data_IF_300349844607
#
_entry.id   IF_300349844607
#
_cell.length_a   1.000
_cell.length_b   1.000
_cell.length_c   1.000
_cell.angle_alpha   90.00
_cell.angle_beta   90.00
_cell.angle_gamma   90.00
#
_symmetry.space_group_name_H-M   'P 1'
#
loop_
_entity.id
_entity.type
_entity.pdbx_description
1 polymer ?
#
# COMPACT_ATOMS: atom_id res chain seq x y z
N UNK A 1 2.33 -1.79 17.40
CA UNK A 1 3.59 -2.15 17.57
C UNK A 1 3.63 -0.18 17.72
N UNK A 2 4.82 0.12 18.34
CA UNK A 2 5.53 1.70 18.70
C UNK A 2 6.63 2.04 18.73
N UNK A 3 7.49 3.03 17.47
CA UNK A 3 8.37 3.10 17.67
C UNK A 3 9.22 4.89 18.35
N UNK A 4 9.61 4.19 19.15
CA UNK A 4 9.85 5.33 19.80
C UNK A 4 11.56 6.05 20.42
N UNK A 5 11.58 6.63 20.79
CA UNK A 5 13.22 7.26 21.32
C UNK A 5 12.92 6.67 22.69
N UNK A 6 14.07 5.38 22.89
CA UNK A 6 14.18 5.12 24.49
C UNK A 6 15.54 5.64 24.87
N UNK A 7 16.59 5.44 23.75
CA UNK A 7 17.78 6.13 24.14
C UNK A 7 17.93 7.39 24.37
N UNK A 8 18.38 8.08 25.52
CA UNK A 8 18.12 9.65 25.72
C UNK A 8 19.20 10.24 25.30
N UNK A 9 19.37 11.32 24.74
CA UNK A 9 20.40 12.23 24.37
C UNK A 9 21.09 11.65 23.35
N UNK A 10 19.80 10.91 22.23
CA UNK A 10 20.08 10.91 20.78
C UNK A 10 19.32 11.64 19.42
N UNK A 11 19.72 12.31 18.67
CA UNK A 11 18.89 12.83 17.40
C UNK A 11 18.96 11.74 16.69
N UNK A 12 19.65 10.88 16.25
CA UNK A 12 19.95 9.88 15.36
C UNK A 12 18.50 8.52 15.25
N UNK A 13 18.55 7.80 14.29
CA UNK A 13 18.22 6.30 14.17
C UNK A 13 18.08 5.11 15.52
N UNK A 14 19.91 5.66 15.99
CA UNK A 14 20.36 4.75 16.97
C UNK A 14 19.45 4.56 17.97
N UNK A 15 18.81 5.91 18.73
CA UNK A 15 18.01 6.00 19.43
C UNK A 15 16.86 5.67 19.59
N UNK A 16 16.03 5.26 18.06
CA UNK A 16 14.50 4.52 18.33
C UNK A 16 14.84 3.01 18.34
N UNK A 17 13.71 2.70 19.62
CA UNK A 17 13.69 1.07 19.66
C UNK A 17 11.86 0.86 19.15
N UNK A 18 11.41 0.02 19.16
CA UNK A 18 10.51 -0.80 18.82
C UNK A 18 9.38 -1.49 19.74
N UNK A 19 8.15 -1.48 20.01
CA UNK A 19 7.47 -1.69 21.45
C UNK A 19 6.83 -2.32 21.17
N UNK A 20 5.86 -3.38 21.80
CA UNK A 20 4.79 -4.26 21.08
C UNK A 20 3.68 -3.57 22.21
N UNK A 21 2.95 -2.28 22.53
CA UNK A 21 1.80 -1.85 23.04
C UNK A 21 0.85 -2.80 23.28
N UNK A 22 0.45 -3.32 23.78
CA UNK A 22 -0.47 -3.74 24.26
C UNK A 22 -1.73 -3.36 24.52
N UNK A 23 -2.89 -3.32 24.14
CA UNK A 23 -4.17 -2.45 24.62
C UNK A 23 -5.60 -3.20 25.03
N UNK A 24 -6.33 -2.52 25.40
CA UNK A 24 -7.57 -2.73 25.62
C UNK A 24 -8.37 -3.03 24.32
N UNK A 25 -9.32 -3.52 23.81
CA UNK A 25 -10.50 -2.86 22.36
C UNK A 25 -11.12 -1.86 23.24
N UNK A 26 -11.19 -0.74 22.39
CA UNK A 26 -12.23 -0.05 22.36
C UNK A 26 -13.19 -0.15 22.00
N UNK A 27 -14.43 0.43 22.02
CA UNK A 27 -15.57 0.83 21.46
C UNK A 27 -16.21 1.98 21.20
N UNK A 28 -17.33 1.77 20.72
CA UNK A 28 -17.58 3.19 19.84
C UNK A 28 -18.14 4.14 20.93
N UNK A 29 -18.53 3.90 22.36
CA UNK A 29 -18.00 4.64 22.86
C UNK A 29 -17.29 4.67 24.23
N UNK A 30 -15.86 4.15 24.30
CA UNK A 30 -14.47 4.61 24.59
C UNK A 30 -13.72 4.16 23.46
N UNK A 31 -13.31 4.82 22.81
CA UNK A 31 -12.53 3.84 21.60
C UNK A 31 -10.89 3.73 21.96
N UNK A 32 -10.69 4.66 23.13
CA UNK A 32 -9.25 4.43 23.66
C UNK A 32 -9.05 3.98 25.30
N UNK A 33 -9.49 3.17 26.00
CA UNK A 33 -9.55 2.87 27.06
C UNK A 33 -8.07 2.49 27.92
N UNK A 34 -7.36 2.50 26.93
CA UNK A 34 -5.60 2.47 28.03
C UNK A 34 -5.62 3.72 28.65
N UNK A 35 -5.17 3.45 29.91
CA UNK A 35 -4.41 4.77 30.66
C UNK A 35 -3.43 5.55 29.79
N UNK A 36 -3.09 6.72 29.79
CA UNK A 36 -2.55 7.00 28.80
C UNK A 36 -2.28 7.29 27.30
N UNK A 37 -3.13 6.34 27.15
CA UNK A 37 -3.84 6.84 25.33
C UNK A 37 -4.74 7.82 24.83
N UNK A 38 -4.82 8.58 24.53
CA UNK A 38 -5.77 9.31 23.23
C UNK A 38 -5.83 9.32 21.90
N UNK A 39 -7.07 9.40 21.19
CA UNK A 39 -7.01 9.81 19.96
C UNK A 39 -7.90 10.03 19.32
N UNK A 40 -8.25 10.56 18.24
CA UNK A 40 -9.02 11.11 17.56
C UNK A 40 -9.22 10.49 16.04
N UNK A 41 -10.61 9.95 15.47
CA UNK A 41 -10.35 9.40 13.92
C UNK A 41 -10.23 10.42 12.80
N UNK A 42 -9.12 9.62 11.70
CA UNK A 42 -9.26 10.39 10.58
C UNK A 42 -10.14 10.04 10.01
N UNK A 43 -11.12 11.14 8.99
CA UNK A 43 -11.70 10.74 7.92
C UNK A 43 -10.97 10.59 6.40
N UNK A 44 -10.93 9.56 6.03
CA UNK A 44 -10.38 8.94 4.60
C UNK A 44 -11.19 8.97 3.43
N UNK A 45 -10.40 9.43 2.36
CA UNK A 45 -11.07 8.98 0.74
C UNK A 45 -11.67 7.97 0.71
N UNK A 46 -11.08 7.01 0.54
CA UNK A 46 -10.86 5.61 1.10
C UNK A 46 -11.19 4.64 1.80
N UNK A 47 -10.80 3.06 1.76
CA UNK A 47 -10.75 2.35 2.60
C UNK A 47 -12.06 2.46 3.89
N UNK A 48 -12.85 3.38 3.46
CA UNK A 48 -14.10 3.36 4.54
C UNK A 48 -14.78 1.94 5.52
N UNK A 49 -14.12 1.01 5.42
CA UNK A 49 -14.63 -0.48 6.56
C UNK A 49 -13.29 -0.62 6.94
N UNK A 50 -12.33 0.79 7.28
CA UNK A 50 -11.19 0.51 8.19
C UNK A 50 -11.26 2.04 8.90
N UNK A 51 -10.95 2.05 9.88
CA UNK A 51 -10.69 3.55 10.62
C UNK A 51 -9.54 3.56 10.87
N UNK A 52 -9.22 4.93 10.51
CA UNK A 52 -7.66 5.37 10.82
C UNK A 52 -7.52 6.46 11.86
N UNK A 53 -6.98 6.35 12.66
CA UNK A 53 -6.55 7.61 13.97
C UNK A 53 -5.17 7.89 14.53
N UNK A 54 -5.19 9.29 14.62
CA UNK A 54 -4.39 9.65 15.64
C UNK A 54 -4.49 9.34 16.99
N UNK A 55 -3.27 9.13 17.38
CA UNK A 55 -3.11 8.55 18.82
C UNK A 55 -1.60 9.12 19.31
N UNK A 56 -2.46 10.06 20.64
CA UNK A 56 -1.22 10.53 21.45
C UNK A 56 -1.44 9.58 23.08
N UNK A 57 -0.23 9.80 23.14
CA UNK A 57 0.35 9.11 24.43
C UNK A 57 0.98 9.93 25.56
N UNK A 58 0.61 9.81 26.39
CA UNK A 58 0.99 10.50 27.81
C UNK A 58 1.05 9.58 29.18
N UNK A 59 2.15 9.02 29.61
CA UNK A 59 2.31 8.30 30.53
C UNK A 59 2.11 7.43 30.23
N UNK A 60 1.73 6.74 28.77
CA UNK A 60 1.38 5.07 28.60
C UNK A 60 2.32 4.21 28.58
N UNK A 61 2.43 3.37 29.68
CA UNK A 61 2.73 2.31 30.39
C UNK A 61 3.60 1.17 29.61
N UNK A 62 4.27 1.03 29.16
CA UNK A 62 5.06 -0.26 28.39
C UNK A 62 5.76 -1.38 28.81
N UNK A 63 5.44 -2.50 29.60
CA UNK A 63 6.52 -3.40 30.28
C UNK A 63 7.55 -3.54 29.55
N UNK A 64 8.49 -3.58 30.30
CA UNK A 64 10.27 -3.71 29.73
C UNK A 64 10.83 -4.74 28.21
N UNK A 65 9.81 -5.94 28.73
CA UNK A 65 9.62 -7.13 27.95
C UNK A 65 9.23 -7.28 26.70
N UNK A 66 8.14 -6.02 26.60
CA UNK A 66 7.92 -5.75 25.16
C UNK A 66 8.64 -4.83 24.06
N UNK A 67 9.74 -4.53 24.70
CA UNK A 67 11.18 -4.50 23.92
C UNK A 67 11.41 -5.65 22.89
N UNK A 68 10.83 -4.93 21.31
CA UNK A 68 11.30 -5.75 20.41
C UNK A 68 12.55 -6.06 19.87
N UNK A 69 13.33 -7.34 20.04
CA UNK A 69 14.41 -7.78 19.73
C UNK A 69 15.32 -7.24 21.33
N UNK A 70 14.64 -7.38 22.72
CA UNK A 70 15.57 -7.05 23.45
C UNK A 70 16.69 -6.00 23.85
N UNK A 71 17.12 -5.77 22.70
CA UNK A 71 17.96 -4.57 22.59
C UNK A 71 17.60 -3.16 21.92
N UNK A 72 17.79 -2.26 22.78
CA UNK A 72 17.65 -0.83 22.68
C UNK A 72 18.38 0.02 21.43
N UNK A 73 17.84 0.75 20.84
CA UNK A 73 18.60 1.20 19.43
C UNK A 73 18.37 0.77 18.18
N UNK A 74 17.98 -0.46 18.59
CA UNK A 74 17.92 -1.36 17.15
C UNK A 74 15.93 -1.16 16.41
N UNK A 75 15.41 -0.57 17.07
CA UNK A 75 13.91 -0.24 15.90
C UNK A 75 13.74 0.41 15.15
N UNK A 76 14.77 1.12 14.76
CA UNK A 76 14.52 1.72 13.33
C UNK A 76 15.27 0.89 12.34
N UNK A 77 16.13 -0.48 12.76
CA UNK A 77 16.66 -1.89 11.84
C UNK A 77 15.63 -2.40 11.36
N UNK A 78 14.70 -2.82 12.48
CA UNK A 78 13.89 -3.85 12.77
C UNK A 78 12.15 -2.99 11.72
N UNK A 79 12.42 -1.48 11.79
CA UNK A 79 11.16 -0.97 10.98
C UNK A 79 11.72 -1.58 9.21
N UNK A 80 13.03 -1.01 9.12
CA UNK A 80 13.46 -1.20 7.78
C UNK A 80 13.34 -2.88 7.20
N UNK A 81 13.39 -3.53 7.84
CA UNK A 81 13.13 -5.22 7.95
C UNK A 81 11.57 -5.36 7.54
N UNK A 82 11.10 -4.98 8.31
CA UNK A 82 9.74 -5.08 8.02
C UNK A 82 8.72 -4.38 6.87
N UNK A 83 9.72 -3.49 6.40
CA UNK A 83 8.74 -2.58 5.09
C UNK A 83 9.55 -3.32 3.84
N UNK A 84 10.24 -4.30 3.89
CA UNK A 84 10.26 -5.16 2.68
C UNK A 84 9.32 -6.13 2.10
N UNK A 85 9.07 -6.43 3.62
CA UNK A 85 7.70 -7.45 3.80
C UNK A 85 6.16 -6.76 3.64
N UNK A 86 6.45 -5.49 3.92
CA UNK A 86 5.45 -4.64 3.39
C UNK A 86 4.89 -4.28 2.32
N UNK A 87 6.37 -3.62 1.74
CA UNK A 87 6.32 -3.48 0.47
C UNK A 87 5.57 -4.50 -0.64
N UNK A 88 5.87 -5.43 -0.66
CA UNK A 88 5.07 -6.72 -1.85
C UNK A 88 4.22 -6.82 -1.13
N UNK A 89 3.72 -7.16 -0.22
CA UNK A 89 2.64 -7.25 0.30
C UNK A 89 1.28 -6.21 0.16
N UNK A 90 1.76 -4.89 -0.37
CA UNK A 90 1.04 -3.89 -0.57
C UNK A 90 0.88 -3.71 -2.38
N UNK A 91 2.06 -4.06 -3.12
CA UNK A 91 2.16 -4.63 -4.27
C UNK A 91 0.59 -5.81 -4.70
N UNK A 92 0.89 -7.10 -3.84
CA UNK A 92 -0.34 -7.66 -3.93
C UNK A 92 -1.77 -7.17 -3.90
N UNK A 93 -1.90 -6.16 -2.66
CA UNK A 93 -3.20 -5.63 -2.79
C UNK A 93 -3.70 -4.63 -3.60
N UNK A 94 -2.59 -4.18 -4.31
CA UNK A 94 -2.36 -3.28 -5.51
C UNK A 94 -3.06 -3.91 -6.99
N UNK A 95 -2.42 -5.17 -6.83
CA UNK A 95 -2.69 -6.38 -7.82
C UNK A 95 -4.72 -6.76 -7.66
N UNK A 96 -4.78 -6.64 -6.76
CA UNK A 96 -6.15 -7.08 -6.36
C UNK A 96 -7.27 -5.93 -6.59
N UNK A 97 -7.20 -4.57 -6.13
CA UNK A 97 -7.64 -3.32 -6.69
C UNK A 97 -7.17 -3.34 -8.06
N UNK A 98 -6.47 -3.71 -8.78
CA UNK A 98 -6.57 -3.45 -10.55
C UNK A 98 -6.90 -4.49 -10.85
N UNK A 99 -7.42 -5.81 -10.46
CA UNK A 99 -8.27 -6.99 -10.54
C UNK A 99 -9.52 -6.25 -10.72
N UNK A 100 -9.96 -6.21 -9.43
CA UNK A 100 -11.70 -5.93 -9.55
C UNK A 100 -11.80 -4.72 -10.22
N UNK A 101 -10.86 -3.55 -10.89
CA UNK A 101 -11.45 -2.68 -11.74
C UNK A 101 -11.56 -3.34 -12.98
N UNK A 102 -10.76 -3.91 -13.21
CA UNK A 102 -10.61 -4.44 -15.06
C UNK A 102 -12.11 -5.36 -14.88
N UNK A 103 -12.44 -6.46 -13.53
CA UNK A 103 -13.51 -6.95 -13.92
C UNK A 103 -14.74 -6.00 -14.04
N UNK A 104 -15.02 -5.40 -13.18
CA UNK A 104 -16.00 -4.03 -13.23
C UNK A 104 -16.18 -3.40 -14.59
N UNK A 105 -14.86 -3.11 -14.87
CA UNK A 105 -14.90 -2.67 -16.30
C UNK A 105 -14.69 -3.32 -17.75
N UNK A 106 -15.21 -4.86 -17.55
CA UNK A 106 -15.30 -5.65 -18.78
C UNK A 106 -16.81 -6.01 -18.42
N UNK A 107 -16.99 -6.20 -17.15
CA UNK A 107 -18.23 -6.80 -16.70
C UNK A 107 -19.12 -5.26 -17.79
N UNK A 108 -19.50 -4.11 -17.13
CA UNK A 108 -19.72 -3.27 -17.54
C UNK A 108 -19.96 -2.94 -19.20
N UNK A 109 -18.53 -3.16 -19.61
CA UNK A 109 -18.38 -2.67 -21.26
C UNK A 109 -19.37 -3.71 -21.89
N UNK A 110 -19.95 -4.94 -21.52
CA UNK A 110 -20.49 -6.12 -21.88
C UNK A 110 -21.55 -5.87 -21.81
N UNK A 111 -22.18 -5.59 -20.83
CA UNK A 111 -23.92 -5.11 -20.41
C UNK A 111 -24.17 -3.71 -20.96
N UNK A 112 -23.61 -3.18 -21.19
CA UNK A 112 -23.99 -1.89 -22.12
C UNK A 112 -23.79 -1.81 -23.15
N UNK A 113 -25.06 -1.44 -23.41
CA UNK A 113 -25.13 -1.07 -25.20
C UNK A 113 -25.16 -0.18 -25.48
N UNK A 114 -24.91 0.62 -26.79
CA UNK A 114 -24.44 1.89 -27.27
C UNK A 114 -24.48 2.12 -28.58
N UNK A 115 -25.18 2.79 -29.29
CA UNK A 115 -25.06 3.39 -30.90
C UNK A 115 -25.27 1.70 -31.30
N UNK A 116 -26.33 0.53 -31.31
CA UNK A 116 -26.46 -0.22 -31.56
C UNK A 116 -25.79 -1.32 -31.33
N UNK A 117 -24.73 -1.44 -30.68
CA UNK A 117 -23.90 -2.36 -30.40
C UNK A 117 -23.31 -2.91 -28.66
N UNK A 118 -22.75 -3.67 -28.05
CA UNK A 118 -21.86 -3.28 -27.01
C UNK A 118 -20.66 -2.34 -26.89
N UNK A 119 -20.69 -1.40 -25.99
CA UNK A 119 -19.69 -0.55 -25.64
C UNK A 119 -17.83 -1.35 -26.29
N UNK A 120 -17.67 -2.38 -25.56
CA UNK A 120 -16.86 -3.28 -25.43
C UNK A 120 -16.56 -3.09 -26.95
N UNK A 121 -17.09 -3.28 -27.87
CA UNK A 121 -17.21 -3.06 -29.56
C UNK A 121 -16.09 -2.31 -30.08
N UNK A 122 -15.86 -0.77 -28.88
CA UNK A 122 -15.54 0.02 -29.45
C UNK A 122 -14.08 -0.09 -28.63
N UNK A 123 -12.69 0.41 -30.31
CA UNK A 123 -11.72 0.16 -29.82
C UNK A 123 -11.30 1.08 -28.91
N UNK A 124 -11.66 2.40 -28.33
CA UNK A 124 -11.34 3.12 -27.10
C UNK A 124 -12.02 2.89 -25.72
N UNK A 125 -12.49 1.80 -25.38
CA UNK A 125 -12.89 0.70 -24.35
C UNK A 125 -12.36 -0.22 -24.82
N UNK A 126 -12.53 -1.42 -25.33
CA UNK A 126 -11.66 -2.27 -25.54
C UNK A 126 -9.90 -1.92 -25.60
N UNK A 127 -9.60 -0.86 -25.97
CA UNK A 127 -7.99 -0.90 -25.94
C UNK A 127 -7.50 -0.47 -24.61
N UNK A 128 -8.54 0.25 -23.72
CA UNK A 128 -8.23 0.27 -22.24
C UNK A 128 -7.88 -0.99 -21.31
N UNK A 129 -9.36 -1.51 -21.65
CA UNK A 129 -9.55 -2.89 -20.67
C UNK A 129 -8.10 -4.22 -21.01
N UNK A 130 -7.96 -4.26 -22.44
CA UNK A 130 -6.42 -4.70 -22.90
C UNK A 130 -5.45 -4.36 -22.27
N UNK A 131 -5.16 -2.91 -22.16
CA UNK A 131 -3.73 -2.59 -21.35
C UNK A 131 -3.88 -2.61 -20.08
N UNK A 132 -5.22 -2.55 -19.43
CA UNK A 132 -5.19 -3.35 -18.15
C UNK A 132 -5.10 -4.74 -17.54
N UNK A 133 -4.91 -5.54 -18.64
CA UNK A 133 -4.99 -6.68 -18.09
C UNK A 133 -3.46 -6.95 -18.73
N UNK A 134 -2.79 -6.80 -19.66
CA UNK A 134 -1.37 -6.95 -19.64
C UNK A 134 -0.59 -6.24 -18.96
N UNK A 135 -0.12 -4.99 -18.35
CA UNK A 135 -0.23 -4.53 -17.46
C UNK A 135 -0.49 -5.19 -15.99
N UNK A 136 -1.27 -5.54 -15.16
CA UNK A 136 -1.73 -6.53 -14.85
C UNK A 136 -0.99 -8.14 -14.48
N UNK A 137 -0.83 -8.90 -15.64
CA UNK A 137 -0.17 -9.39 -15.81
C UNK A 137 0.85 -9.60 -15.05
N UNK A 138 1.71 -8.57 -16.20
CA UNK A 138 3.11 -8.15 -15.84
C UNK A 138 3.58 -7.97 -14.73
N UNK A 139 2.68 -7.05 -13.96
CA UNK A 139 2.89 -6.68 -12.46
C UNK A 139 2.85 -7.61 -11.46
N UNK A 140 2.09 -8.61 -11.49
CA UNK A 140 1.78 -10.10 -11.00
C UNK A 140 3.02 -10.70 -11.01
N UNK A 141 3.78 -10.70 -11.85
CA UNK A 141 4.93 -11.47 -11.77
C UNK A 141 5.97 -10.97 -11.51
N UNK A 142 6.40 -9.32 -11.56
CA UNK A 142 7.25 -9.32 -10.80
C UNK A 142 7.16 -8.84 -9.33
N UNK A 143 5.66 -9.00 -8.57
CA UNK A 143 5.68 -9.49 -7.20
C UNK A 143 5.55 -10.89 -6.88
N UNK A 144 5.57 -11.60 -7.63
CA UNK A 144 5.62 -12.91 -7.46
C UNK A 144 7.02 -13.20 -7.33
N UNK A 145 8.12 -12.61 -8.32
CA UNK A 145 9.65 -12.29 -8.57
C UNK A 145 10.21 -12.30 -7.13
N UNK A 146 9.37 -10.89 -6.74
CA UNK A 146 10.17 -10.32 -5.45
C UNK A 146 9.77 -11.14 -4.35
N UNK A 147 8.58 -11.75 -3.97
CA UNK A 147 8.16 -12.30 -3.01
C UNK A 147 9.18 -14.21 -2.88
N UNK A 148 9.47 -14.34 -3.98
CA UNK A 148 10.19 -15.23 -3.81
C UNK A 148 11.75 -14.97 -3.80
N UNK A 149 12.27 -13.84 -4.17
CA UNK A 149 13.60 -13.66 -3.85
C UNK A 149 13.89 -13.72 -2.02
N UNK A 150 12.02 -12.80 -1.45
CA UNK A 150 11.97 -12.85 0.27
C UNK A 150 11.95 -14.24 0.55
N UNK A 151 11.37 -14.89 0.34
CA UNK A 151 11.26 -16.66 0.85
C UNK A 151 12.93 -17.24 0.76
N UNK A 152 13.28 -17.09 -0.41
CA UNK A 152 14.80 -17.33 -0.35
C UNK A 152 15.84 -16.68 0.53
N UNK A 153 15.34 -15.65 1.24
CA UNK A 153 16.73 -14.98 2.73
C UNK A 153 16.95 -13.91 2.13
N UNK A 154 17.01 -13.75 0.37
CA UNK A 154 17.60 -12.68 -0.30
C UNK A 154 17.27 -11.46 0.40
N UNK A 155 18.18 -10.16 -0.20
CA UNK A 155 17.79 -9.04 -0.32
C UNK A 155 17.05 -8.66 -1.13
N UNK A 156 16.01 -8.23 -1.29
CA UNK A 156 14.55 -7.60 -1.89
C UNK A 156 14.25 -6.32 -2.07
N UNK A 157 14.74 -5.04 -1.19
CA UNK A 157 14.64 -3.87 -1.11
C UNK A 157 14.23 -3.55 -2.57
N UNK A 158 14.86 -3.71 -3.95
CA UNK A 158 15.32 -3.01 -4.84
C UNK A 158 13.60 -3.77 -5.49
N UNK A 159 13.70 -5.15 -5.85
CA UNK A 159 12.79 -5.91 -6.28
C UNK A 159 11.15 -5.47 -5.32
N UNK A 160 11.07 -5.45 -4.44
CA UNK A 160 9.97 -5.17 -3.32
C UNK A 160 9.46 -3.61 -3.50
N UNK A 161 10.42 -2.55 -4.03
CA UNK A 161 10.11 -1.36 -4.41
C UNK A 161 9.93 -1.00 -5.85
N UNK A 162 10.48 -2.02 -6.77
CA UNK A 162 9.74 -1.85 -8.18
C UNK A 162 8.13 -2.50 -7.98
N UNK A 163 8.05 -3.72 -7.44
CA UNK A 163 6.89 -3.92 -7.21
C UNK A 163 5.57 -3.55 -6.76
N UNK A 164 5.90 -2.88 -5.52
CA UNK A 164 5.08 -1.87 -5.02
C UNK A 164 4.76 -0.17 -5.85
N UNK A 165 6.09 0.07 -6.49
CA UNK A 165 6.01 1.32 -7.06
C UNK A 165 4.67 1.06 -8.55
N UNK A 166 5.02 0.01 -9.27
CA UNK A 166 4.02 -0.17 -10.28
C UNK A 166 3.07 -0.57 -10.31
N UNK A 167 2.53 -1.54 -9.22
CA UNK A 167 1.57 -1.95 -9.00
C UNK A 167 0.76 -1.01 -8.55
N UNK A 168 1.16 -0.23 -7.54
CA UNK A 168 0.53 0.76 -7.34
C UNK A 168 -0.18 1.86 -8.22
N UNK A 169 0.89 2.18 -9.33
CA UNK A 169 0.71 2.88 -10.73
C UNK A 169 -0.50 2.66 -11.49
N UNK A 170 -0.44 1.16 -11.66
CA UNK A 170 -1.42 0.23 -12.06
C UNK A 170 -2.49 0.09 -11.98
N UNK A 171 -2.71 -0.03 -10.36
CA UNK A 171 -4.45 0.25 -9.60
C UNK A 171 -4.67 1.53 -9.98
N UNK A 172 -4.50 2.35 -9.90
CA UNK A 172 -4.51 3.78 -9.88
C UNK A 172 -4.92 3.49 -11.71
N UNK A 173 -4.26 3.75 -12.31
CA UNK A 173 -4.70 3.88 -14.12
C UNK A 173 -5.59 2.48 -14.51
N UNK A 174 -5.74 1.74 -13.62
CA UNK A 174 -7.18 0.41 -14.05
C UNK A 174 -8.00 0.79 -13.15
N UNK A 175 -8.21 1.59 -12.13
CA UNK A 175 -9.25 2.47 -11.44
C UNK A 175 -9.96 3.64 -12.03
N UNK A 176 -8.99 4.20 -12.89
CA UNK A 176 -9.27 5.50 -13.49
C UNK A 176 -10.22 4.81 -14.75
N UNK A 177 -9.37 3.88 -15.48
CA UNK A 177 -9.76 3.81 -16.77
C UNK A 177 -11.03 2.94 -16.59
N UNK A 178 -10.98 2.13 -15.77
CA UNK A 178 -12.47 1.02 -15.52
C UNK A 178 -13.76 2.18 -14.63
N UNK A 179 -13.46 3.47 -13.97
CA UNK A 179 -14.45 4.83 -14.13
C UNK A 179 -15.21 5.36 -15.18
N UNK A 180 -14.05 5.76 -16.30
CA UNK A 180 -13.82 6.13 -17.58
C UNK A 180 -15.08 4.98 -18.68
N UNK A 181 -14.95 4.14 -18.49
CA UNK A 181 -15.39 3.12 -19.09
C UNK A 181 -16.83 2.92 -18.79
N UNK A 182 -17.75 3.09 -17.40
CA UNK A 182 -18.76 3.04 -16.97
C UNK A 182 -19.24 4.64 -17.01
N UNK A 183 -18.09 5.72 -17.57
CA UNK A 183 -18.68 7.02 -17.97
C UNK A 183 -19.80 7.64 -16.50
N UNK A 184 -20.58 8.06 -17.41
CA UNK A 184 -21.71 9.08 -16.19
C UNK A 184 -21.99 8.12 -14.53
N UNK A 185 -22.18 6.82 -15.01
CA UNK A 185 -22.74 5.74 -14.16
C UNK A 185 -21.47 5.46 -13.26
N UNK A 186 -20.05 5.92 -13.39
CA UNK A 186 -19.01 5.31 -12.98
C UNK A 186 -19.18 6.78 -11.69
N UNK A 187 -19.64 7.74 -11.97
CA UNK A 187 -19.54 8.79 -11.02
C UNK A 187 -20.79 8.51 -10.16
N UNK A 188 -21.49 7.84 -10.08
CA UNK A 188 -22.40 7.56 -9.39
C UNK A 188 -22.48 6.95 -8.14
N UNK A 189 -22.82 6.99 -7.33
CA UNK A 189 -22.46 6.18 -5.75
C UNK A 189 -22.95 4.73 -5.94
N UNK A 190 -24.17 4.50 -6.64
CA UNK A 190 -24.73 3.22 -6.61
C UNK A 190 -23.76 2.20 -7.23
N UNK A 191 -22.78 2.35 -8.23
CA UNK A 191 -21.64 1.44 -8.87
C UNK A 191 -20.48 1.52 -8.29
N UNK A 192 -20.03 0.62 -7.57
CA UNK A 192 -18.54 0.41 -6.87
C UNK A 192 -17.44 0.85 -7.37
N UNK A 193 -17.63 0.97 -8.77
CA UNK A 193 -16.33 1.61 -9.27
C UNK A 193 -15.38 2.77 -9.01
N UNK A 194 -16.23 4.05 -8.37
CA UNK A 194 -15.78 5.27 -7.71
C UNK A 194 -15.21 4.60 -6.56
N UNK A 195 -15.83 3.60 -5.85
CA UNK A 195 -15.36 2.79 -4.57
C UNK A 195 -13.86 2.70 -4.41
N UNK A 196 -13.61 1.92 -5.84
CA UNK A 196 -12.20 1.27 -6.29
C UNK A 196 -11.28 2.37 -6.77
N UNK A 197 -12.00 3.43 -7.01
CA UNK A 197 -10.82 4.93 -7.23
C UNK A 197 -10.40 5.56 -5.95
N UNK A 198 -11.09 5.41 -5.13
CA UNK A 198 -11.08 6.06 -3.86
C UNK A 198 -9.80 5.22 -3.13
N UNK A 199 -10.48 4.15 -3.05
CA UNK A 199 -9.37 2.53 -2.58
C UNK A 199 -8.08 2.70 -3.40
N UNK A 200 -7.49 2.93 -4.89
CA UNK A 200 -6.56 3.14 -5.25
C UNK A 200 -5.62 3.72 -4.91
N UNK A 201 -6.46 5.07 -4.50
CA UNK A 201 -5.37 6.74 -4.38
C UNK A 201 -4.50 6.29 -3.09
N UNK A 202 -4.59 5.46 -2.11
CA UNK A 202 -3.73 5.09 -1.12
C UNK A 202 -2.53 4.98 -1.31
N UNK A 203 -2.53 3.96 -2.44
CA UNK A 203 -1.42 3.04 -2.41
C UNK A 203 -0.36 3.27 -3.54
N UNK A 204 -0.07 4.76 -3.44
CA UNK A 204 0.57 5.31 -4.12
C UNK A 204 1.45 6.26 -2.81
N UNK A 205 0.39 6.41 -1.85
CA UNK A 205 0.97 7.50 -0.65
C UNK A 205 1.52 6.59 0.45
N UNK A 206 0.94 5.81 0.96
CA UNK A 206 1.41 4.73 2.40
C UNK A 206 2.63 3.76 1.20
N UNK A 207 3.22 2.94 3.03
CA UNK A 207 4.34 1.99 3.02
C UNK A 207 4.81 2.37 2.04
N UNK A 208 5.82 3.57 1.75
CA UNK A 208 6.50 4.26 0.83
C UNK A 208 5.91 4.78 -0.38
N UNK A 209 6.36 6.41 -0.39
CA UNK A 209 5.59 6.92 -1.18
C UNK A 209 6.05 6.72 -2.39
N UNK A 210 5.80 6.85 -3.72
CA UNK A 210 5.79 6.26 -4.97
C UNK A 210 7.12 7.30 -5.15
N UNK A 211 7.68 8.36 -4.82
CA UNK A 211 8.87 9.33 -5.03
C UNK A 211 10.13 9.29 -4.04
N UNK A 212 9.75 8.36 -2.72
CA UNK A 212 11.02 7.96 -2.13
C UNK A 212 10.77 6.40 -2.56
N UNK A 213 10.33 5.90 -3.13
CA UNK A 213 10.98 4.67 -4.00
C UNK A 213 11.51 4.61 -5.02
N UNK A 214 11.41 5.56 -6.00
CA UNK A 214 11.92 6.11 -6.84
C UNK A 214 13.49 6.62 -6.61
N UNK A 215 13.16 7.09 -5.69
CA UNK A 215 14.94 7.48 -5.02
C UNK A 215 15.68 6.18 -4.41
N UNK A 216 15.46 5.50 -3.92
CA UNK A 216 15.62 4.34 -3.32
C UNK A 216 15.82 3.31 -4.82
N UNK A 217 14.68 3.18 -5.56
CA UNK A 217 15.27 2.57 -7.11
C UNK A 217 16.46 3.02 -7.29
N UNK A 218 16.52 3.75 -8.20
CA UNK A 218 17.32 4.94 -8.53
C UNK A 218 19.20 4.56 -7.91
N UNK A 219 19.16 4.61 -6.66
CA UNK A 219 20.24 4.61 -6.00
C UNK A 219 21.18 3.52 -6.24
N UNK A 220 20.11 2.17 -6.42
CA UNK A 220 20.48 0.87 -6.14
C UNK A 220 20.87 0.72 -7.38
N UNK A 221 19.93 0.98 -8.40
CA UNK A 221 20.64 0.75 -9.71
C UNK A 221 21.67 1.21 -10.38
N UNK A 222 22.33 2.61 -9.26
CA UNK A 222 23.46 2.87 -10.07
C UNK A 222 24.49 2.34 -9.15
N UNK A 223 23.89 2.13 -8.09
CA UNK A 223 25.36 1.22 -7.18
C UNK A 223 25.67 -0.35 -7.82
N UNK A 224 24.43 -1.04 -8.40
CA UNK A 224 24.56 -2.34 -9.06
C UNK A 224 25.03 -1.89 -10.32
N UNK A 225 24.96 -1.18 -11.30
CA UNK A 225 25.62 -0.57 -12.47
C UNK A 225 27.34 -0.29 -12.13
N UNK A 226 27.61 0.59 -11.02
CA UNK A 226 29.17 0.41 -11.12
C UNK A 226 29.34 -0.54 -10.27
N UNK A 227 29.43 -1.04 -9.22
CA UNK A 227 29.55 -2.45 -9.07
C UNK A 227 29.39 -3.47 -10.17
N UNK A 228 28.87 -3.34 -11.11
CA UNK A 228 28.91 -4.44 -12.22
C UNK A 228 30.49 -4.24 -13.13
N UNK A 229 30.78 -2.73 -13.11
CA UNK A 229 32.14 -2.21 -13.76
C UNK A 229 33.89 -2.97 -13.03
N UNK A 230 33.29 -2.96 -11.39
CA UNK A 230 34.43 -3.17 -10.65
C UNK A 230 34.85 -4.74 -10.63
#
# INVERSE_FOLDING_TARGET
TVLARSVAGTDNFSGLSMFLCEKPRGTDADPFPANGMTGGEIEVLGYRGMKEYELGFDSFEVPAENLLGEVEGMGFKHLMATFEGARIQTAARAIGVAQCALELGLKYSLDRTQFGRQIFDFPRTSDKLVMMAAELVGVRQLTYFSARQKDQGKRCDLEAGLAKMLAARIAWGAADNALQVHGGNGFALEYPVSRVLCDARILNIFEGAGGVQAMVIARRTIDEFIGAKN
#
